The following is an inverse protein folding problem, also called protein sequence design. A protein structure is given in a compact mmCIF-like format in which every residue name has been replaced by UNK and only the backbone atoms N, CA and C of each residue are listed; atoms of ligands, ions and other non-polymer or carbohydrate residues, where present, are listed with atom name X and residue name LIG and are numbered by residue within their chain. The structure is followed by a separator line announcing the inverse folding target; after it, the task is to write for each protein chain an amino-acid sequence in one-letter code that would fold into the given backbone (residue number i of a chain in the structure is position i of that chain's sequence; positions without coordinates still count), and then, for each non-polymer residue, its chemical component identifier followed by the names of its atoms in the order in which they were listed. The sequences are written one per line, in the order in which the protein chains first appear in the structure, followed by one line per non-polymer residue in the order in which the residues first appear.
data_IF_214356497720
#
_entry.id   IF_214356497720
#
_cell.length_a   1.000
_cell.length_b   1.000
_cell.length_c   1.000
_cell.angle_alpha   90.00
_cell.angle_beta   90.00
_cell.angle_gamma   90.00
#
_symmetry.space_group_name_H-M   'P 1'
#
loop_
_entity.id
_entity.type
_entity.pdbx_description
1 polymer ?
#
# COMPACT_ATOMS: atom_id res chain seq x y z
N UNK A 1 34.41 -0.56 20.53
CA UNK A 1 32.89 -0.44 19.91
C UNK A 1 31.68 0.77 19.66
N UNK A 2 31.99 1.16 20.86
CA UNK A 2 31.29 2.56 20.90
C UNK A 2 31.90 3.78 19.86
N UNK A 3 33.52 3.41 21.30
CA UNK A 3 34.43 4.77 20.34
C UNK A 3 34.90 4.62 18.88
N UNK A 4 34.96 3.49 18.69
CA UNK A 4 34.74 2.80 17.04
C UNK A 4 33.99 3.40 16.15
N UNK A 5 32.56 3.21 16.20
CA UNK A 5 31.62 4.22 15.53
C UNK A 5 31.67 5.48 15.56
N UNK A 6 31.99 5.93 16.69
CA UNK A 6 32.31 7.38 17.47
C UNK A 6 33.30 7.87 16.28
N UNK A 7 34.37 7.18 16.27
CA UNK A 7 35.63 7.98 14.83
C UNK A 7 35.15 7.62 13.44
N UNK A 8 33.93 6.47 13.09
CA UNK A 8 33.58 6.49 11.72
C UNK A 8 32.52 7.22 12.08
N UNK A 9 31.31 7.79 12.83
CA UNK A 9 30.71 9.01 12.27
C UNK A 9 30.97 9.95 12.04
N UNK A 10 32.38 10.39 12.34
CA UNK A 10 32.95 11.78 12.04
C UNK A 10 33.13 11.85 10.91
N UNK A 11 33.42 10.72 10.04
CA UNK A 11 33.63 10.35 8.64
C UNK A 11 32.92 10.69 7.69
N UNK A 12 31.08 10.43 7.98
CA UNK A 12 30.12 10.39 7.98
C UNK A 12 29.62 12.15 7.18
N UNK A 13 28.96 12.33 6.16
CA UNK A 13 28.00 12.90 5.99
C UNK A 13 26.40 13.04 6.59
N UNK A 14 25.88 14.32 6.89
CA UNK A 14 24.78 14.40 7.47
C UNK A 14 23.52 13.46 7.27
N UNK A 15 23.45 12.90 6.10
CA UNK A 15 22.67 12.09 5.43
C UNK A 15 22.93 10.35 5.75
N UNK A 16 23.85 10.39 6.31
CA UNK A 16 24.77 9.19 6.82
C UNK A 16 23.85 9.16 7.68
N UNK A 17 24.65 9.92 9.11
CA UNK A 17 24.33 9.95 9.86
C UNK A 17 22.71 9.60 10.45
N UNK A 18 21.96 10.57 9.67
CA UNK A 18 20.78 10.23 10.16
C UNK A 18 19.88 8.98 9.86
N UNK A 19 20.58 8.37 8.67
CA UNK A 19 19.96 6.96 8.69
C UNK A 19 20.81 5.95 9.49
N UNK A 20 21.45 6.42 10.11
CA UNK A 20 22.61 5.41 11.11
C UNK A 20 21.36 5.60 12.61
N UNK A 21 20.59 6.72 12.70
CA UNK A 21 20.22 7.52 13.91
C UNK A 21 18.81 7.08 13.47
N UNK A 22 18.00 6.62 12.45
CA UNK A 22 17.00 5.97 11.92
C UNK A 22 16.71 4.92 11.68
N UNK A 23 17.58 3.87 11.52
CA UNK A 23 18.38 2.61 11.75
C UNK A 23 18.16 2.36 13.54
N UNK A 24 18.62 2.76 14.37
CA UNK A 24 19.25 2.57 15.68
C UNK A 24 17.84 2.64 16.72
N UNK A 25 16.64 3.34 16.20
CA UNK A 25 15.43 3.90 16.31
C UNK A 25 14.25 3.25 15.99
N UNK A 26 14.06 2.49 15.06
CA UNK A 26 13.59 1.27 14.17
C UNK A 26 14.23 -0.20 15.32
N UNK A 27 15.25 0.09 15.37
CA UNK A 27 15.85 -1.09 16.52
C UNK A 27 15.06 -1.41 17.41
N UNK A 28 15.59 0.16 18.49
CA UNK A 28 14.89 0.32 19.84
C UNK A 28 13.15 -0.37 19.63
N UNK A 29 12.68 0.06 18.31
CA UNK A 29 11.01 0.17 18.68
C UNK A 29 10.97 -1.28 18.33
N UNK A 30 11.61 -2.03 17.59
CA UNK A 30 11.37 -3.46 17.48
C UNK A 30 11.62 -4.68 19.05
N UNK A 31 12.10 -3.80 19.94
CA UNK A 31 12.64 -4.12 21.61
C UNK A 31 11.53 -3.98 22.08
N UNK A 32 10.34 -3.38 21.98
CA UNK A 32 9.61 -2.89 23.12
C UNK A 32 8.22 -4.04 22.18
N UNK A 33 8.34 -4.44 21.09
CA UNK A 33 7.06 -4.93 20.64
C UNK A 33 7.00 -6.29 21.23
N UNK A 34 5.93 -7.19 21.46
CA UNK A 34 6.17 -8.63 22.23
C UNK A 34 5.82 -9.79 20.57
N UNK A 35 6.83 -10.71 20.48
CA UNK A 35 6.74 -11.22 18.72
C UNK A 35 5.58 -11.88 19.01
N UNK A 36 4.93 -11.43 17.54
CA UNK A 36 3.65 -11.86 16.60
C UNK A 36 4.39 -13.49 16.25
N UNK A 37 3.66 -14.32 16.94
CA UNK A 37 4.18 -15.81 16.38
C UNK A 37 3.60 -15.58 15.06
N UNK A 38 4.50 -16.02 14.15
CA UNK A 38 4.79 -16.01 12.48
C UNK A 38 4.26 -18.22 12.68
N UNK A 39 2.99 -18.15 11.99
CA UNK A 39 3.22 -19.95 11.60
C UNK A 39 3.73 -19.96 9.95
N UNK A 40 4.43 -20.97 9.33
CA UNK A 40 5.37 -21.41 8.72
C UNK A 40 4.01 -21.84 7.20
N UNK A 41 4.06 -21.28 6.23
CA UNK A 41 2.99 -22.10 5.57
C UNK A 41 3.92 -21.85 3.76
N UNK A 42 4.01 -22.21 3.62
CA UNK A 42 4.26 -22.80 2.10
C UNK A 42 5.14 -22.41 1.14
N UNK A 43 6.33 -22.84 0.63
CA UNK A 43 7.17 -22.69 -0.42
C UNK A 43 6.17 -22.88 -1.49
N UNK A 44 6.11 -21.94 -2.40
CA UNK A 44 6.30 -21.93 -4.12
C UNK A 44 6.09 -20.67 -4.91
N UNK A 45 7.06 -19.51 -4.99
CA UNK A 45 6.76 -18.50 -5.74
C UNK A 45 7.61 -18.67 -6.11
N UNK A 46 7.67 -18.32 -7.69
CA UNK A 46 9.28 -17.44 -8.74
C UNK A 46 9.73 -15.82 -8.60
N UNK A 47 10.88 -16.15 -8.44
CA UNK A 47 11.56 -15.20 -8.11
C UNK A 47 10.73 -13.81 -8.59
N UNK A 48 10.97 -12.83 -8.29
CA UNK A 48 10.57 -11.16 -8.31
C UNK A 48 11.75 -10.42 -7.30
N UNK A 49 12.90 -10.38 -8.16
CA UNK A 49 13.86 -9.94 -7.47
C UNK A 49 13.83 -8.34 -8.13
N UNK A 50 13.37 -7.75 -6.99
CA UNK A 50 13.56 -6.19 -7.24
C UNK A 50 12.90 -5.19 -5.53
N UNK A 51 14.58 -5.29 -5.16
CA UNK A 51 14.14 -4.22 -3.77
C UNK A 51 13.31 -3.06 -4.40
N UNK A 52 11.63 -3.32 -3.67
CA UNK A 52 10.79 -2.04 -4.14
C UNK A 52 11.55 -0.97 -3.13
N UNK A 53 12.39 0.00 -3.23
CA UNK A 53 12.33 1.50 -2.90
C UNK A 53 10.76 1.49 -2.44
N UNK A 54 11.00 1.89 -1.17
CA UNK A 54 9.75 2.44 -0.90
C UNK A 54 10.17 4.15 -0.35
N UNK A 55 9.55 4.78 -1.25
CA UNK A 55 9.55 5.97 -1.50
C UNK A 55 8.23 6.64 -0.45
N UNK A 56 9.01 7.16 0.75
CA UNK A 56 7.94 7.84 2.26
C UNK A 56 7.04 8.46 2.05
N UNK A 57 6.78 9.52 0.65
CA UNK A 57 5.70 9.82 0.52
C UNK A 57 4.77 9.62 -0.89
N UNK A 58 4.07 8.60 -0.96
CA UNK A 58 2.95 8.19 -1.88
C UNK A 58 1.88 9.18 -2.59
N UNK A 59 1.74 9.55 -3.92
CA UNK A 59 0.68 10.56 -4.09
C UNK A 59 -0.60 10.12 -3.91
N UNK A 60 -1.40 10.11 -3.04
CA UNK A 60 -2.37 9.73 -3.16
C UNK A 60 -3.63 10.68 -4.32
N UNK A 61 -2.79 11.20 -5.50
CA UNK A 61 -3.50 11.97 -6.19
C UNK A 61 -3.30 11.19 -7.65
N UNK A 62 -2.31 10.28 -7.44
CA UNK A 62 -2.21 9.16 -9.01
C UNK A 62 -1.93 7.84 -8.58
N UNK A 63 -2.70 6.90 -9.28
CA UNK A 63 -3.73 5.75 -9.44
C UNK A 63 -2.98 5.09 -10.82
N UNK A 64 -1.89 3.48 -10.51
CA UNK A 64 -1.81 3.29 -11.72
C UNK A 64 -2.27 1.39 -11.35
N UNK A 65 -3.05 1.18 -12.84
CA UNK A 65 -3.69 -0.23 -12.30
C UNK A 65 -3.25 -1.24 -13.66
N UNK A 66 -2.33 -2.26 -13.26
CA UNK A 66 -1.61 -3.39 -14.06
C UNK A 66 -2.69 -4.39 -14.34
N UNK A 67 -3.13 -4.71 -14.99
CA UNK A 67 -4.00 -6.34 -15.30
C UNK A 67 -2.78 -7.22 -15.64
N UNK A 68 -3.49 -8.56 -14.85
CA UNK A 68 -2.02 -9.38 -15.71
C UNK A 68 -3.06 -10.12 -17.34
N UNK A 69 -1.78 -10.83 -17.85
CA UNK A 69 -2.40 -11.19 -18.86
C UNK A 69 -3.67 -11.87 -19.27
N UNK A 70 -4.18 -12.84 -18.12
CA UNK A 70 -5.33 -13.88 -18.42
C UNK A 70 -6.21 -13.17 -17.33
N UNK A 71 -6.37 -11.45 -17.30
CA UNK A 71 -7.35 -10.85 -17.06
C UNK A 71 -7.89 -11.56 -15.46
N UNK A 72 -6.94 -11.71 -14.62
CA UNK A 72 -7.73 -13.11 -13.65
C UNK A 72 -7.29 -11.95 -12.73
N UNK A 73 -6.21 -11.60 -11.88
CA UNK A 73 -5.36 -10.96 -11.38
C UNK A 73 -5.17 -9.36 -11.52
N UNK A 74 -5.29 -7.82 -10.82
CA UNK A 74 -5.67 -6.53 -11.22
C UNK A 74 -4.75 -6.13 -9.94
N UNK A 75 -3.39 -5.13 -10.13
CA UNK A 75 -2.88 -5.01 -9.36
C UNK A 75 -2.96 -3.04 -9.11
N UNK A 76 -3.40 -2.90 -8.20
CA UNK A 76 -3.78 -1.40 -8.17
C UNK A 76 -2.52 -0.58 -7.48
N UNK A 77 -1.90 0.12 -7.77
CA UNK A 77 -0.72 1.46 -7.02
C UNK A 77 -1.16 2.51 -6.37
N UNK A 78 -1.21 2.81 -5.36
CA UNK A 78 -1.79 3.95 -4.60
C UNK A 78 -1.22 4.15 -3.48
N UNK A 79 -0.78 5.20 -3.13
CA UNK A 79 0.41 5.96 -2.42
C UNK A 79 1.02 4.62 -2.28
N UNK A 80 2.37 4.64 -3.43
CA UNK A 80 3.52 3.82 -3.38
C UNK A 80 3.23 2.61 -2.98
N UNK A 81 2.05 2.16 -2.57
CA UNK A 81 1.68 0.60 -1.99
C UNK A 81 0.75 -0.25 -2.93
N UNK A 82 1.41 -1.39 -3.46
CA UNK A 82 0.67 -2.03 -4.58
C UNK A 82 -0.08 -3.53 -3.56
N UNK A 83 -1.61 -2.80 -4.23
CA UNK A 83 -2.99 -3.58 -3.68
C UNK A 83 -3.49 -4.51 -4.57
N UNK A 84 -3.13 -6.06 -4.46
CA UNK A 84 -3.64 -7.10 -5.58
C UNK A 84 -4.89 -7.43 -5.13
N UNK A 85 -6.02 -7.38 -6.52
CA UNK A 85 -7.01 -7.86 -6.41
C UNK A 85 -7.29 -9.06 -7.25
N UNK A 86 -8.47 -9.72 -6.77
CA UNK A 86 -9.07 -10.55 -7.78
C UNK A 86 -9.91 -10.06 -9.21
N UNK A 87 -10.20 -10.37 -9.50
CA UNK A 87 -11.20 -10.18 -11.04
C UNK A 87 -12.42 -10.11 -10.05
N UNK A 88 -13.24 -11.13 -9.24
CA UNK A 88 -14.53 -11.30 -8.17
C UNK A 88 -14.41 -9.66 -7.63
N UNK A 89 -13.05 -9.49 -6.54
CA UNK A 89 -12.78 -8.31 -6.35
C UNK A 89 -13.20 -6.87 -7.05
N UNK A 90 -12.98 -6.48 -8.55
CA UNK A 90 -12.56 -5.54 -9.13
C UNK A 90 -13.99 -5.57 -9.34
N UNK A 91 -14.92 -6.84 -10.10
CA UNK A 91 -16.39 -6.50 -10.10
C UNK A 91 -16.96 -5.70 -9.47
N UNK A 92 -17.00 -6.07 -7.67
CA UNK A 92 -17.51 -5.58 -7.11
C UNK A 92 -16.98 -4.05 -6.68
N UNK A 93 -16.21 -3.66 -6.39
CA UNK A 93 -15.51 -2.23 -6.69
C UNK A 93 -15.78 -1.64 -7.73
N UNK A 94 -15.86 -2.01 -8.91
CA UNK A 94 -16.33 -1.29 -10.14
C UNK A 94 -18.05 -0.96 -9.81
N UNK A 95 -18.79 -1.83 -9.65
CA UNK A 95 -20.42 -1.75 -9.34
C UNK A 95 -20.27 -1.28 -8.18
N UNK A 96 -19.82 -1.09 -6.81
CA UNK A 96 -19.89 0.45 -6.05
C UNK A 96 -19.82 1.51 -6.36
N UNK A 97 -18.83 1.57 -7.60
CA UNK A 97 -18.51 3.05 -8.09
C UNK A 97 -19.46 3.49 -9.22
N UNK A 98 -20.34 2.69 -9.73
CA UNK A 98 -21.19 3.04 -11.04
C UNK A 98 -22.53 2.91 -10.09
N UNK A 99 -22.78 2.22 -9.19
CA UNK A 99 -23.88 2.56 -8.11
C UNK A 99 -24.24 3.79 -7.24
N UNK A 100 -22.90 4.30 -7.14
CA UNK A 100 -23.03 5.59 -6.35
C UNK A 100 -23.38 6.75 -7.11
N UNK A 101 -24.24 7.52 -6.10
CA UNK A 101 -24.18 8.86 -6.92
C UNK A 101 -22.95 10.10 -7.32
N UNK A 102 -22.58 10.10 -6.50
CA UNK A 102 -21.61 10.93 -6.63
C UNK A 102 -19.60 10.37 -6.20
N UNK A 103 -19.09 11.23 -6.30
CA UNK A 103 -17.65 10.45 -5.98
C UNK A 103 -17.26 10.83 -4.36
N UNK A 104 -18.17 11.62 -3.50
CA UNK A 104 -17.78 11.82 -2.35
C UNK A 104 -19.29 10.19 -1.84
N UNK A 105 -20.19 9.80 -2.03
CA UNK A 105 -20.78 8.32 -1.46
C UNK A 105 -19.86 7.15 -2.41
N UNK A 106 -19.42 7.42 -3.54
CA UNK A 106 -18.54 6.44 -3.65
C UNK A 106 -17.44 6.17 -3.02
N UNK A 107 -16.56 7.29 -2.72
CA UNK A 107 -15.54 7.22 -1.80
C UNK A 107 -16.34 6.49 -0.60
N UNK A 108 -17.45 6.57 0.12
CA UNK A 108 -17.66 6.34 0.94
C UNK A 108 -17.67 4.61 1.51
N UNK A 109 -18.75 4.49 0.23
CA UNK A 109 -18.96 2.78 0.02
C UNK A 109 -17.48 2.25 -0.35
N UNK A 110 -16.52 2.58 -1.53
CA UNK A 110 -15.32 2.08 -1.02
C UNK A 110 -14.42 1.65 -0.05
N UNK A 111 -14.37 2.61 0.71
CA UNK A 111 -14.34 2.56 2.11
C UNK A 111 -14.42 1.94 3.34
N UNK A 112 -16.49 1.71 3.02
CA UNK A 112 -16.46 0.44 3.77
C UNK A 112 -16.15 -0.90 3.52
N UNK A 113 -16.54 -1.22 1.92
CA UNK A 113 -16.43 -2.50 1.64
C UNK A 113 -14.96 -2.91 2.25
N UNK A 114 -14.10 -1.90 1.65
CA UNK A 114 -12.17 -2.08 2.27
C UNK A 114 -11.97 -2.41 3.41
N UNK A 115 -13.28 -1.45 4.77
CA UNK A 115 -12.80 -1.92 5.93
C UNK A 115 -13.45 -3.38 6.26
N UNK A 116 -14.59 -4.10 5.50
CA UNK A 116 -14.94 -4.71 6.15
C UNK A 116 -14.25 -6.46 4.69
N UNK A 117 -13.74 -5.98 3.96
CA UNK A 117 -13.29 -7.06 3.40
C UNK A 117 -11.27 -7.08 3.01
N UNK A 118 -10.70 -6.05 3.04
CA UNK A 118 -9.50 -5.87 2.83
C UNK A 118 -8.75 -4.28 3.56
N UNK A 119 -9.06 -4.61 4.99
CA UNK A 119 -8.33 -3.81 6.14
C UNK A 119 -6.51 -3.68 5.70
N UNK A 120 -6.29 -4.52 5.04
CA UNK A 120 -4.39 -4.56 4.68
C UNK A 120 -4.48 -3.32 4.15
N UNK A 121 -5.09 -2.88 2.99
CA UNK A 121 -5.16 -2.26 1.48
C UNK A 121 -5.21 -0.73 2.61
N UNK A 122 -6.38 -0.34 3.24
CA UNK A 122 -6.49 0.65 3.72
C UNK A 122 -5.27 1.39 4.94
N UNK A 123 -4.49 0.33 5.35
CA UNK A 123 -3.65 0.43 6.64
C UNK A 123 -2.32 0.68 5.46
N UNK A 124 -1.53 0.43 4.48
CA UNK A 124 -0.81 -0.07 3.53
C UNK A 124 -0.74 1.14 3.02
N UNK A 125 -2.02 1.73 2.81
CA UNK A 125 -1.83 2.64 1.50
C UNK A 125 -2.30 4.14 2.53
N UNK A 126 -2.33 4.16 3.36
CA UNK A 126 -2.27 5.08 4.80
C UNK A 126 -3.86 6.02 4.50
N UNK A 127 -5.13 4.75 3.76
CA UNK A 127 -6.15 5.67 4.21
C UNK A 127 -6.51 5.82 5.17
N UNK A 128 -7.01 7.24 6.04
CA UNK A 128 -7.30 7.41 7.56
C UNK A 128 -8.71 6.97 7.36
N UNK A 129 -9.47 7.24 5.96
CA UNK A 129 -11.15 7.75 6.60
C UNK A 129 -11.78 8.00 5.02
N UNK A 130 -13.46 7.76 4.71
CA UNK A 130 -14.14 7.76 3.70
C UNK A 130 -14.03 9.04 2.90
N UNK A 131 -13.06 10.49 3.19
CA UNK A 131 -13.11 11.37 2.72
C UNK A 131 -11.75 11.69 2.06
N UNK A 132 -11.02 10.34 2.24
CA UNK A 132 -9.48 10.16 1.70
C UNK A 132 -9.34 10.56 0.67
N UNK A 133 -8.35 11.32 0.26
CA UNK A 133 -8.22 12.03 -1.50
C UNK A 133 -8.00 10.79 -2.70
N UNK A 134 -7.54 9.49 -1.84
CA UNK A 134 -6.93 8.05 -2.30
C UNK A 134 -8.40 7.14 -2.76
N UNK A 135 -9.32 7.63 -2.54
CA UNK A 135 -10.76 6.75 -2.23
C UNK A 135 -11.44 7.60 -3.49
N UNK A 136 -11.33 8.43 -3.63
CA UNK A 136 -11.58 9.85 -4.31
C UNK A 136 -10.85 9.35 -6.07
N UNK A 137 -9.83 9.56 -6.06
CA UNK A 137 -8.72 8.97 -6.87
C UNK A 137 -9.04 8.18 -7.46
N UNK A 138 -9.21 6.66 -6.82
CA UNK A 138 -9.49 4.77 -7.00
C UNK A 138 -11.03 5.53 -8.14
N UNK A 139 -12.17 5.80 -7.14
CA UNK A 139 -13.30 6.20 -7.92
C UNK A 139 -12.90 6.58 -9.02
N UNK A 140 -13.01 7.71 -9.12
CA UNK A 140 -12.63 8.77 -10.73
C UNK A 140 -11.76 7.49 -11.90
N UNK A 141 -10.79 6.75 -11.11
CA UNK A 141 -9.77 6.12 -12.50
C UNK A 141 -11.13 4.58 -12.42
N UNK A 142 -11.61 4.16 -11.99
CA UNK A 142 -12.03 3.10 -12.27
C UNK A 142 -13.99 3.44 -12.67
N UNK A 143 -14.17 4.55 -12.64
CA UNK A 143 -15.14 4.45 -13.48
C UNK A 143 -14.92 5.21 -15.12
N UNK A 144 -13.63 5.69 -14.94
CA UNK A 144 -13.49 6.61 -16.41
C UNK A 144 -12.93 5.13 -17.34
N UNK A 145 -12.07 3.99 -16.46
CA UNK A 145 -11.50 3.35 -17.28
C UNK A 145 -12.27 1.76 -17.40
N UNK A 146 -13.37 1.55 -16.33
CA UNK A 146 -13.98 -0.02 -16.28
C UNK A 146 -15.44 0.10 -16.68
N UNK A 147 -16.04 -0.17 -17.56
CA UNK A 147 -17.17 -0.44 -17.92
C UNK A 147 -17.93 -1.31 -17.09
N UNK A 148 -19.25 -1.45 -16.23
CA UNK A 148 -19.80 -2.48 -15.99
C UNK A 148 -20.64 -3.50 -17.26
N UNK A 149 -19.97 -4.77 -17.35
CA UNK A 149 -20.99 -5.24 -18.13
C UNK A 149 -21.49 -6.31 -17.78
N UNK A 150 -22.59 -6.59 -17.66
CA UNK A 150 -23.61 -7.32 -17.59
C UNK A 150 -23.34 -8.48 -17.85
#
# INVERSE_FOLDING_TARGET
MLAELASLAKKLDEAHLLALVTQARAIMEHQTSPPRTASPVGKTAPAFTAPIEIPRQGDKRTIEVKESDDKSSFIIVINNSRNFFTLPEMRILVNICHAAADSHDGSAHLYQWLTAKRKDVLIDTDIKGPSDQALATIYEYLIATYAVKE
#
